data_IF_047007661834
#
_entry.id   IF_047007661834
#
_cell.length_a   1.000
_cell.length_b   1.000
_cell.length_c   1.000
_cell.angle_alpha   90.00
_cell.angle_beta   90.00
_cell.angle_gamma   90.00
#
_symmetry.space_group_name_H-M   'P 1'
#
loop_
_entity.id
_entity.type
_entity.pdbx_description
1 polymer ?
#
# COMPACT_ATOMS: atom_id res chain seq x y z
N UNK A 1 0.18 30.99 7.93
CA UNK A 1 0.78 29.06 7.62
C UNK A 1 0.75 28.41 8.99
N UNK A 2 0.87 29.50 10.13
CA UNK A 2 1.19 28.37 11.43
C UNK A 2 0.01 27.59 12.14
N UNK A 3 -0.98 27.98 11.32
CA UNK A 3 -2.78 27.31 11.94
C UNK A 3 -2.45 26.00 11.67
N UNK A 4 -2.30 25.48 10.25
CA UNK A 4 -2.47 24.42 9.75
C UNK A 4 -1.35 23.31 9.92
N UNK A 5 0.70 24.17 10.39
CA UNK A 5 1.23 23.34 11.10
C UNK A 5 1.02 22.83 12.44
N UNK A 6 0.48 24.13 12.99
CA UNK A 6 -0.23 23.62 14.67
C UNK A 6 -1.38 22.53 14.32
N UNK A 7 -1.61 22.84 13.35
CA UNK A 7 -2.89 21.38 13.54
C UNK A 7 -2.29 20.05 13.54
N UNK A 8 -1.20 19.74 12.26
CA UNK A 8 -0.92 18.79 11.86
C UNK A 8 -0.20 18.35 13.35
N UNK A 9 0.78 19.39 13.83
CA UNK A 9 1.17 19.11 15.38
C UNK A 9 0.31 18.41 15.91
N UNK A 10 -1.08 18.34 16.30
CA UNK A 10 -1.93 17.48 16.98
C UNK A 10 -2.20 16.20 17.13
N UNK A 11 -1.72 15.83 18.22
CA UNK A 11 -1.95 14.05 18.41
C UNK A 11 -3.61 13.90 17.96
N UNK A 12 -4.50 14.34 18.04
CA UNK A 12 -5.40 14.09 18.22
C UNK A 12 -6.70 14.26 16.52
N UNK A 13 -5.41 14.85 15.22
CA UNK A 13 -5.18 14.51 14.09
C UNK A 13 -4.81 13.40 13.79
N UNK A 14 -3.73 12.77 13.97
CA UNK A 14 -3.10 11.61 13.72
C UNK A 14 -3.53 10.46 14.18
N UNK A 15 -4.58 10.77 15.14
CA UNK A 15 -5.65 9.48 15.99
C UNK A 15 -6.58 9.63 15.07
N UNK A 16 -7.15 9.87 14.46
CA UNK A 16 -8.31 10.52 13.93
C UNK A 16 -7.79 9.87 12.15
N UNK A 17 -6.86 9.64 11.94
CA UNK A 17 -6.15 9.47 10.49
C UNK A 17 -6.04 7.62 10.62
N UNK A 18 -5.58 7.50 12.14
CA UNK A 18 -5.20 6.04 12.37
C UNK A 18 -6.39 5.17 12.24
N UNK A 19 -7.25 5.42 12.98
CA UNK A 19 -8.62 5.40 13.25
C UNK A 19 -9.39 5.04 11.43
N UNK A 20 -9.77 6.16 11.20
CA UNK A 20 -9.89 5.86 9.57
C UNK A 20 -9.19 4.65 8.79
N UNK A 21 -7.97 4.78 8.88
CA UNK A 21 -7.20 3.41 8.48
C UNK A 21 -7.52 2.54 8.83
N UNK A 22 -7.72 1.88 9.99
CA UNK A 22 -8.56 0.97 10.89
C UNK A 22 -9.53 0.60 10.36
N UNK A 23 -10.65 1.15 10.62
CA UNK A 23 -11.85 1.32 9.73
C UNK A 23 -12.17 0.53 8.46
N UNK A 24 -11.11 1.46 7.59
CA UNK A 24 -11.36 1.21 6.67
C UNK A 24 -11.06 -0.27 5.54
N UNK A 25 -9.54 -0.82 6.88
CA UNK A 25 -8.97 -1.25 6.67
C UNK A 25 -10.00 -2.70 6.70
N UNK A 26 -10.62 -2.75 7.85
CA UNK A 26 -11.39 -3.97 8.28
C UNK A 26 -12.72 -4.27 7.32
N UNK A 27 -12.94 -2.70 7.12
CA UNK A 27 -14.48 -3.16 6.14
C UNK A 27 -14.00 -3.72 4.68
N UNK A 28 -12.60 -3.05 4.10
CA UNK A 28 -12.15 -3.61 2.73
C UNK A 28 -11.33 -5.13 3.19
N UNK A 29 -11.06 -5.60 4.13
CA UNK A 29 -10.85 -6.85 4.34
C UNK A 29 -11.79 -8.22 4.30
N UNK A 30 -12.44 -7.51 5.39
CA UNK A 30 -14.50 -8.28 5.29
C UNK A 30 -14.66 -7.82 3.89
N UNK A 31 -15.15 -7.22 3.14
CA UNK A 31 -15.40 -7.44 1.80
C UNK A 31 -14.71 -7.81 0.74
N UNK A 32 -13.43 -8.29 0.85
CA UNK A 32 -12.46 -9.44 0.43
C UNK A 32 -12.71 -10.75 0.83
N UNK A 33 -12.91 -10.71 2.26
CA UNK A 33 -13.60 -12.44 2.71
C UNK A 33 -14.81 -12.69 1.49
N UNK A 34 -15.77 -11.91 1.56
CA UNK A 34 -16.78 -11.97 0.91
C UNK A 34 -16.43 -12.39 -0.77
N UNK A 35 -15.49 -11.60 -1.24
CA UNK A 35 -15.50 -11.88 -3.12
C UNK A 35 -14.79 -13.46 -3.03
N UNK A 36 -14.20 -14.08 -2.52
CA UNK A 36 -13.72 -15.31 -2.09
C UNK A 36 -15.09 -15.97 -2.65
N UNK A 37 -16.46 -16.20 -2.15
CA UNK A 37 -17.08 -16.52 -2.76
C UNK A 37 -17.85 -16.69 -4.18
N UNK A 38 -17.19 -15.61 -4.77
CA UNK A 38 -17.06 -15.20 -6.72
C UNK A 38 -15.97 -15.81 -6.79
N UNK A 39 -15.33 -15.81 -6.34
CA UNK A 39 -13.82 -16.97 -6.73
C UNK A 39 -13.78 -18.72 -7.44
N UNK A 40 -14.96 -19.09 -7.04
CA UNK A 40 -15.32 -20.38 -8.42
C UNK A 40 -16.09 -19.96 -9.32
N UNK A 41 -16.89 -18.98 -9.39
CA UNK A 41 -17.41 -18.39 -10.88
C UNK A 41 -16.81 -18.00 -11.71
N UNK A 42 -15.92 -16.79 -11.49
CA UNK A 42 -15.51 -15.86 -12.09
C UNK A 42 -13.59 -15.65 -11.74
N UNK A 43 -12.98 -15.54 -11.71
CA UNK A 43 -11.72 -16.02 -11.25
C UNK A 43 -11.04 -14.14 -12.00
N UNK A 44 -11.36 -13.92 -13.14
CA UNK A 44 -11.12 -12.55 -13.68
C UNK A 44 -11.70 -11.69 -13.13
N UNK A 45 -12.95 -11.68 -12.65
CA UNK A 45 -13.95 -10.56 -12.12
C UNK A 45 -13.41 -10.59 -10.45
N UNK A 46 -12.58 -11.72 -10.15
CA UNK A 46 -12.31 -11.55 -8.25
C UNK A 46 -10.55 -10.92 -8.26
N UNK A 47 -10.39 -11.17 -9.66
CA UNK A 47 -8.58 -10.45 -9.78
C UNK A 47 -8.96 -8.66 -9.95
N UNK A 48 -9.86 -8.45 -10.34
CA UNK A 48 -10.00 -7.30 -10.71
C UNK A 48 -10.41 -6.22 -9.25
N UNK A 49 -11.44 -6.73 -9.27
CA UNK A 49 -11.99 -6.47 -7.61
C UNK A 49 -11.15 -6.17 -6.17
N UNK A 50 -10.22 -7.66 -6.18
CA UNK A 50 -9.36 -7.60 -5.30
C UNK A 50 -8.46 -6.39 -5.40
N UNK A 51 -7.98 -6.30 -6.52
CA UNK A 51 -6.29 -5.12 -7.13
C UNK A 51 -7.11 -3.95 -6.75
N UNK A 52 -8.61 -3.30 -7.32
CA UNK A 52 -9.00 -1.95 -6.80
C UNK A 52 -9.23 -2.21 -5.11
N UNK A 53 -9.46 -3.39 -4.83
CA UNK A 53 -9.55 -2.90 -3.03
C UNK A 53 -8.29 -2.60 -2.21
N UNK A 54 -7.16 -3.61 -2.66
CA UNK A 54 -6.02 -3.41 -2.85
C UNK A 54 -5.61 -1.88 -2.89
N UNK A 55 -5.65 -1.38 -3.64
CA UNK A 55 -5.92 -0.06 -4.43
C UNK A 55 -6.02 0.80 -3.02
N UNK A 56 -7.59 0.95 -2.86
CA UNK A 56 -8.03 1.56 -1.89
C UNK A 56 -7.55 1.69 -0.84
N UNK A 57 -6.70 1.06 0.32
CA UNK A 57 -6.20 0.62 1.37
C UNK A 57 -4.66 1.41 1.05
N UNK A 58 -4.00 1.09 0.05
CA UNK A 58 -2.54 1.71 -0.28
C UNK A 58 -2.65 2.84 -0.67
N UNK A 59 -3.87 3.31 -1.63
CA UNK A 59 -3.76 4.80 -1.54
C UNK A 59 -3.76 5.85 -0.60
N UNK A 60 -5.01 5.39 0.70
CA UNK A 60 -4.47 6.15 2.27
C UNK A 60 -3.28 6.53 2.24
N UNK A 61 -2.51 5.64 2.54
CA UNK A 61 -1.01 5.44 3.03
C UNK A 61 0.03 6.79 2.21
N UNK A 62 -0.49 6.33 0.54
CA UNK A 62 0.02 7.45 0.02
C UNK A 62 -0.01 8.71 0.02
N UNK A 63 -1.42 9.11 0.00
CA UNK A 63 -2.11 10.46 0.44
C UNK A 63 -1.39 10.87 1.91
N UNK A 64 -1.10 10.01 3.09
CA UNK A 64 -0.59 10.53 4.14
C UNK A 64 0.86 10.44 3.84
N UNK A 65 1.68 9.91 3.23
CA UNK A 65 3.20 10.57 2.94
C UNK A 65 3.45 12.25 1.94
N UNK A 66 2.10 12.14 0.91
CA UNK A 66 2.50 13.08 -0.57
C UNK A 66 1.78 14.48 0.48
N UNK A 67 0.67 14.37 0.68
CA UNK A 67 -0.87 14.98 0.94
C UNK A 67 -0.26 15.62 2.71
N UNK A 68 -0.14 14.59 3.34
CA UNK A 68 -0.45 15.39 5.14
C UNK A 68 1.28 15.61 5.16
N UNK A 69 2.14 14.64 5.33
CA UNK A 69 4.15 14.69 5.38
C UNK A 69 4.11 16.19 4.69
N UNK A 70 3.68 16.15 3.29
CA UNK A 70 4.53 17.71 2.38
C UNK A 70 5.35 16.35 1.47
N UNK A 71 6.07 15.58 1.79
CA UNK A 71 6.86 14.63 1.14
C UNK A 71 7.12 14.48 -0.13
N UNK A 72 8.18 15.25 -0.91
CA UNK A 72 8.37 14.96 -2.16
C UNK A 72 8.80 14.30 -2.49
N UNK A 73 8.54 13.31 -3.08
CA UNK A 73 9.86 11.89 -3.78
C UNK A 73 10.18 12.45 -5.46
N UNK A 74 11.67 12.74 -5.31
CA UNK A 74 12.11 12.35 -6.16
C UNK A 74 12.84 11.52 -7.36
N UNK A 75 12.59 10.98 -8.23
CA UNK A 75 12.87 9.60 -8.74
C UNK A 75 14.18 10.44 -9.96
N UNK A 76 15.60 10.17 -9.58
CA UNK A 76 16.69 10.07 -10.67
C UNK A 76 16.60 8.67 -11.24
N UNK A 77 16.51 8.73 -12.61
CA UNK A 77 16.34 7.28 -13.40
C UNK A 77 17.04 7.79 -14.85
N UNK A 78 17.83 6.84 -15.43
CA UNK A 78 18.62 7.01 -16.96
C UNK A 78 17.33 7.01 -18.07
N UNK A 79 16.60 8.41 -18.53
CA UNK A 79 15.84 8.21 -19.56
C UNK A 79 15.65 6.90 -20.25
N UNK A 80 17.21 6.36 -20.61
CA UNK A 80 16.63 4.80 -21.73
C UNK A 80 15.43 3.79 -20.61
N UNK A 81 15.81 3.85 -19.36
CA UNK A 81 14.49 2.64 -18.63
C UNK A 81 13.23 3.73 -18.06
N UNK A 82 13.30 4.57 -18.13
CA UNK A 82 11.83 5.41 -18.13
C UNK A 82 10.97 4.98 -18.73
N UNK A 83 10.63 3.98 -19.97
CA UNK A 83 9.91 4.12 -20.88
C UNK A 83 9.19 3.07 -20.31
N UNK A 84 10.30 1.71 -19.58
CA UNK A 84 9.50 0.52 -19.07
C UNK A 84 8.98 0.19 -17.73
N UNK A 85 9.44 1.62 -16.77
CA UNK A 85 8.42 1.36 -15.88
C UNK A 85 6.68 1.52 -15.62
N UNK A 86 6.15 0.52 -14.74
CA UNK A 86 4.88 0.36 -14.98
C UNK A 86 4.37 -0.88 -16.07
N UNK A 87 5.23 -0.82 -17.07
CA UNK A 87 5.03 -2.03 -18.36
C UNK A 87 5.20 -3.27 -17.97
N UNK A 88 6.24 -3.75 -17.31
CA UNK A 88 6.86 -4.87 -17.11
C UNK A 88 6.77 -5.26 -15.27
N UNK A 89 7.11 -6.44 -14.84
CA UNK A 89 7.16 -6.77 -13.50
C UNK A 89 8.42 -6.36 -13.20
N UNK A 90 8.28 -5.87 -11.99
CA UNK A 90 9.71 -5.30 -11.33
C UNK A 90 10.02 -5.65 -10.05
N UNK A 91 10.72 -5.64 -9.67
CA UNK A 91 11.54 -5.80 -8.35
C UNK A 91 11.95 -4.98 -7.73
N UNK A 92 11.75 -4.17 -6.79
CA UNK A 92 12.30 -2.87 -6.57
C UNK A 92 13.03 -3.05 -5.30
N UNK A 93 14.49 -2.95 -5.21
CA UNK A 93 15.00 -3.16 -3.70
C UNK A 93 15.64 -2.10 -3.41
N UNK A 94 15.05 -1.83 -2.00
CA UNK A 94 15.29 -0.51 -1.43
C UNK A 94 16.36 -0.70 -0.08
N UNK A 95 17.19 0.30 0.12
CA UNK A 95 18.17 0.28 1.05
C UNK A 95 17.48 0.99 2.16
N UNK A 96 17.44 -0.12 3.21
CA UNK A 96 15.82 0.20 4.17
C UNK A 96 16.77 0.82 5.09
N UNK A 97 16.77 2.04 5.32
CA UNK A 97 17.43 3.06 6.07
C UNK A 97 16.35 3.83 7.25
N UNK A 98 15.04 3.88 6.60
CA UNK A 98 14.15 4.36 7.55
C UNK A 98 12.75 3.27 7.34
N UNK A 99 11.71 3.26 8.17
CA UNK A 99 10.44 2.79 8.16
C UNK A 99 9.65 3.47 6.93
N UNK A 100 9.95 4.74 6.61
CA UNK A 100 9.36 5.29 5.16
C UNK A 100 9.67 4.81 3.83
N UNK A 101 11.18 3.82 3.86
CA UNK A 101 11.50 3.98 2.32
C UNK A 101 10.45 3.35 1.87
N UNK A 102 9.74 1.97 2.43
CA UNK A 102 8.40 1.45 1.72
C UNK A 102 7.72 2.41 1.28
N UNK A 103 7.01 3.49 1.85
CA UNK A 103 5.76 4.18 1.06
C UNK A 103 6.09 5.27 0.15
N UNK A 104 8.08 5.70 0.06
CA UNK A 104 8.25 6.37 -1.13
C UNK A 104 8.25 5.27 -2.47
N UNK A 105 8.52 3.91 -1.99
CA UNK A 105 8.31 2.72 -3.34
C UNK A 105 6.76 2.71 -3.83
N UNK A 106 5.74 2.89 -2.79
CA UNK A 106 4.39 3.19 -3.11
C UNK A 106 3.83 4.51 -3.91
N UNK A 107 4.43 5.66 -3.63
CA UNK A 107 4.75 7.10 -4.09
C UNK A 107 5.21 6.52 -5.53
N UNK A 108 5.92 5.57 -5.80
CA UNK A 108 6.66 5.83 -7.09
C UNK A 108 5.48 4.60 -7.96
N UNK A 109 4.73 3.68 -6.95
CA UNK A 109 3.91 2.17 -7.76
C UNK A 109 2.35 2.88 -8.30
N UNK A 110 2.19 4.32 -7.42
CA UNK A 110 0.84 5.55 -7.50
C UNK A 110 1.08 5.99 -8.88
N UNK A 111 2.06 6.65 -8.98
CA UNK A 111 2.54 7.63 -10.43
C UNK A 111 2.67 6.80 -11.44
N UNK A 112 2.86 5.37 -11.48
CA UNK A 112 2.57 4.63 -12.53
C UNK A 112 1.25 3.77 -12.54
N UNK A 113 0.31 3.88 -11.59
CA UNK A 113 -0.80 3.57 -11.69
C UNK A 113 -1.17 1.72 -11.55
N UNK A 114 0.15 1.31 -10.53
CA UNK A 114 0.47 -0.27 -10.12
C UNK A 114 0.44 -0.17 -9.14
N UNK A 115 -0.45 0.75 -8.32
CA UNK A 115 0.00 0.61 -6.67
C UNK A 115 -1.01 -0.88 -6.03
N UNK A 116 -2.24 -1.19 -7.09
CA UNK A 116 -2.98 -2.21 -6.41
C UNK A 116 -1.82 -3.84 -6.38
N UNK A 117 -1.50 -3.66 -7.50
CA UNK A 117 -0.78 -5.00 -7.92
C UNK A 117 0.74 -4.92 -6.98
N UNK A 118 1.52 -3.93 -6.30
CA UNK A 118 2.27 -3.85 -5.84
C UNK A 118 2.48 -4.89 -4.59
N UNK A 119 3.60 -5.23 -4.37
CA UNK A 119 3.51 -5.80 -3.12
C UNK A 119 4.78 -5.97 -2.65
N UNK A 120 4.99 -5.36 -1.24
CA UNK A 120 6.46 -5.21 -0.18
C UNK A 120 6.10 -6.08 0.53
N UNK A 121 7.73 -6.76 0.65
CA UNK A 121 8.17 -7.51 1.51
C UNK A 121 9.27 -7.29 2.24
N UNK A 122 9.18 -6.82 3.87
CA UNK A 122 10.12 -6.91 4.37
C UNK A 122 10.96 -7.71 5.27
N UNK A 123 11.86 -7.85 5.48
CA UNK A 123 12.84 -8.90 6.54
C UNK A 123 12.45 -9.07 7.76
N UNK A 124 11.97 -10.14 7.99
CA UNK A 124 11.66 -10.51 9.41
C UNK A 124 12.28 -9.84 10.72
N UNK A 125 13.70 -10.10 10.13
CA UNK A 125 14.99 -9.22 11.14
C UNK A 125 14.68 -7.52 11.19
N UNK A 126 13.50 -6.89 10.67
CA UNK A 126 13.63 -5.17 10.82
C UNK A 126 12.77 -4.90 11.82
N UNK A 127 13.37 -4.13 12.91
CA UNK A 127 12.54 -3.75 13.89
C UNK A 127 11.96 -2.20 13.33
N UNK A 128 10.24 -3.26 13.78
CA UNK A 128 9.21 -2.09 13.10
C UNK A 128 8.45 -1.86 14.55
N UNK A 129 8.19 -0.19 14.64
CA UNK A 129 6.86 0.01 15.42
C UNK A 129 5.80 -0.90 15.53
N UNK A 130 5.14 -1.00 16.74
CA UNK A 130 4.07 -1.84 16.84
C UNK A 130 2.82 -1.12 15.75
N UNK A 131 3.02 -0.07 15.45
CA UNK A 131 1.85 1.03 14.58
C UNK A 131 2.59 0.37 13.48
N UNK A 132 3.47 0.71 13.16
CA UNK A 132 4.18 0.21 11.72
C UNK A 132 3.63 -2.16 11.00
N UNK A 133 3.95 -2.73 12.24
CA UNK A 133 3.65 -3.65 12.49
C UNK A 133 1.87 -4.27 12.34
N UNK A 134 0.97 -3.10 12.46
CA UNK A 134 -0.45 -3.57 12.34
C UNK A 134 -0.61 -3.20 11.09
N UNK A 135 0.05 -1.87 10.67
CA UNK A 135 -0.23 -1.69 9.18
C UNK A 135 0.10 -2.86 8.28
N UNK A 136 1.31 -3.57 8.68
CA UNK A 136 1.54 -4.58 7.50
C UNK A 136 1.01 -5.45 7.58
N UNK A 137 0.68 -5.69 8.89
CA UNK A 137 -0.44 -7.03 9.31
C UNK A 137 -1.83 -6.91 8.45
N UNK A 138 -2.52 -5.56 8.45
CA UNK A 138 -3.84 -5.72 7.79
C UNK A 138 -3.19 -5.75 6.40
N UNK A 139 -2.53 -5.01 5.83
CA UNK A 139 -2.13 -5.05 3.92
C UNK A 139 -0.99 -6.69 3.68
N UNK A 140 -0.40 -7.07 4.38
CA UNK A 140 0.13 -8.86 4.36
C UNK A 140 -0.97 -9.70 4.23
N UNK A 141 -2.18 -9.68 5.32
CA UNK A 141 -3.30 -10.61 5.19
C UNK A 141 -3.43 -10.78 3.88
N UNK A 142 -3.95 -9.06 3.16
CA UNK A 142 -3.93 -8.87 2.15
C UNK A 142 -3.54 -9.66 1.11
N UNK A 143 -2.51 -9.26 1.01
CA UNK A 143 -1.12 -9.78 0.40
C UNK A 143 -1.34 -11.78 0.20
N UNK A 144 -1.62 -12.09 1.52
CA UNK A 144 -1.59 -13.34 1.15
C UNK A 144 -2.72 -14.18 1.30
N UNK A 145 -3.74 -13.35 1.34
CA UNK A 145 -5.16 -13.85 0.91
C UNK A 145 -5.32 -13.78 -1.00
N UNK A 146 -4.23 -13.03 -1.50
CA UNK A 146 -4.61 -12.83 -2.84
C UNK A 146 -3.08 -14.09 -3.42
N UNK A 147 -1.92 -13.83 -2.71
CA UNK A 147 -1.24 -15.29 -3.08
C UNK A 147 -1.52 -16.63 -2.79
N UNK A 148 -1.90 -16.83 -2.08
CA UNK A 148 -3.19 -18.14 -1.52
C UNK A 148 -3.55 -18.37 -2.70
N UNK A 149 -4.45 -17.71 -2.82
CA UNK A 149 -5.28 -17.66 -3.98
C UNK A 149 -5.06 -17.62 -5.54
N UNK A 150 -4.10 -17.21 -5.73
CA UNK A 150 -2.81 -17.54 -7.16
C UNK A 150 -2.75 -18.61 -7.27
N UNK A 151 -1.86 -19.24 -6.29
CA UNK A 151 -1.20 -20.53 -6.19
C UNK A 151 -2.22 -21.45 -6.54
N UNK A 152 -3.29 -21.26 -6.02
CA UNK A 152 -4.51 -22.44 -6.08
C UNK A 152 -4.82 -22.07 -7.61
N UNK A 153 -4.81 -21.55 -8.51
CA UNK A 153 -4.85 -20.96 -9.69
C UNK A 153 -3.78 -21.44 -11.00
N UNK A 154 -2.48 -21.98 -10.46
CA UNK A 154 -1.71 -22.81 -10.89
C UNK A 154 -2.08 -24.62 -11.38
#
# INVERSE_FOLDING_TARGET
>A
MDLIALLKSQFLCHLIFCYVFIASGLIINTIQLFTLLLWPINKQLFRKINCRLSYCISSQLVMLLEWWSGTECIIHTDPRAYPKYGKENAIVVLNHKFEIDFLCGWSLAERFGVLGVSRTCISRLTRLSPSTLLVFSLLVVQSLQQHQQLLKCS
#
